data_IF_788234320608
#
_entry.id   IF_788234320608
#
_cell.length_a   1.000
_cell.length_b   1.000
_cell.length_c   1.000
_cell.angle_alpha   90.00
_cell.angle_beta   90.00
_cell.angle_gamma   90.00
#
_symmetry.space_group_name_H-M   'P 1'
#
loop_
_entity.id
_entity.type
_entity.pdbx_description
1 polymer ?
#
# COMPACT_ATOMS: atom_id res chain seq x y z
N UNK A 1 -22.52 21.15 -29.30
CA UNK A 1 -21.55 21.02 -28.76
C UNK A 1 -20.79 21.79 -27.29
N UNK A 2 -20.52 20.59 -26.48
CA UNK A 2 -20.71 20.82 -24.88
C UNK A 2 -19.97 22.11 -24.70
N UNK A 3 -19.96 23.00 -24.19
CA UNK A 3 -18.84 23.96 -23.56
C UNK A 3 -17.39 23.77 -23.23
N UNK A 4 -16.77 24.61 -24.26
CA UNK A 4 -14.89 23.83 -23.96
C UNK A 4 -14.67 24.77 -22.75
N UNK A 5 -14.44 24.17 -21.39
CA UNK A 5 -14.09 24.89 -19.99
C UNK A 5 -12.37 24.80 -20.41
N UNK A 6 -11.44 25.63 -21.13
CA UNK A 6 -10.20 25.76 -21.06
C UNK A 6 -9.10 25.80 -20.00
N UNK A 7 -9.46 24.57 -19.32
CA UNK A 7 -8.66 24.38 -17.88
C UNK A 7 -7.17 23.57 -18.50
N UNK A 8 -5.67 24.37 -18.07
CA UNK A 8 -4.85 24.38 -18.71
C UNK A 8 -4.02 22.43 -18.12
N UNK A 9 -4.36 21.66 -19.17
CA UNK A 9 -3.50 20.28 -19.01
C UNK A 9 -2.68 20.42 -18.23
N UNK A 10 -2.48 20.13 -16.87
CA UNK A 10 -1.22 19.42 -15.82
C UNK A 10 -0.32 19.01 -16.82
N UNK A 11 0.97 19.03 -16.58
CA UNK A 11 1.94 18.83 -16.85
C UNK A 11 2.08 16.99 -17.09
N UNK A 12 2.23 16.56 -17.99
CA UNK A 12 2.70 15.37 -18.11
C UNK A 12 3.99 14.94 -17.42
N UNK A 13 4.16 14.91 -16.42
CA UNK A 13 4.99 14.07 -15.54
C UNK A 13 5.93 12.95 -16.39
N UNK A 14 7.06 13.33 -17.25
CA UNK A 14 7.51 11.88 -17.35
C UNK A 14 8.64 11.02 -16.21
N UNK A 15 7.64 9.99 -15.88
CA UNK A 15 8.66 9.38 -14.16
C UNK A 15 9.19 8.46 -15.43
N UNK A 16 10.56 8.85 -15.64
CA UNK A 16 11.98 7.63 -16.12
C UNK A 16 11.58 6.32 -14.80
N UNK A 17 11.48 5.46 -14.91
CA UNK A 17 11.54 4.08 -14.05
C UNK A 17 13.00 3.66 -14.00
N UNK A 18 13.12 2.89 -13.36
CA UNK A 18 14.22 2.04 -13.45
C UNK A 18 13.70 0.37 -12.71
N UNK A 19 13.64 -0.42 -13.28
CA UNK A 19 12.99 -1.66 -12.48
C UNK A 19 14.26 -1.99 -11.89
N UNK A 20 13.38 -2.36 -10.56
CA UNK A 20 14.58 -3.25 -9.44
C UNK A 20 14.52 -4.59 -9.28
N UNK A 21 13.24 -5.32 -10.74
CA UNK A 21 13.44 -6.49 -11.06
C UNK A 21 13.56 -6.69 -12.05
N UNK A 22 14.97 -7.61 -12.63
CA UNK A 22 15.23 -8.01 -13.98
C UNK A 22 14.55 -9.08 -14.27
N UNK A 23 13.61 -9.08 -15.07
CA UNK A 23 13.14 -10.10 -15.75
C UNK A 23 14.22 -11.12 -16.69
N UNK A 24 14.59 -11.92 -16.52
CA UNK A 24 15.20 -13.02 -17.49
C UNK A 24 14.01 -13.15 -18.41
N UNK A 25 14.52 -13.63 -19.73
CA UNK A 25 13.70 -13.23 -20.59
C UNK A 25 13.59 -15.33 -20.96
N UNK A 26 14.08 -16.10 -20.22
CA UNK A 26 14.21 -17.49 -20.15
C UNK A 26 14.27 -17.96 -19.12
N UNK A 27 12.70 -18.56 -18.87
CA UNK A 27 12.28 -19.85 -18.56
C UNK A 27 11.08 -20.04 -17.92
N UNK A 28 10.04 -20.90 -18.36
CA UNK A 28 8.78 -21.32 -17.44
C UNK A 28 8.68 -21.88 -16.10
N UNK A 29 9.60 -20.74 -15.24
CA UNK A 29 9.71 -21.14 -13.75
C UNK A 29 9.13 -19.87 -13.38
N UNK A 30 8.01 -19.94 -12.60
CA UNK A 30 7.17 -18.89 -11.96
C UNK A 30 7.96 -18.18 -10.55
N UNK A 31 8.35 -17.05 -11.54
CA UNK A 31 8.92 -16.05 -10.99
C UNK A 31 9.05 -15.42 -9.08
N UNK A 32 9.46 -16.12 -8.63
CA UNK A 32 9.14 -15.94 -7.14
C UNK A 32 9.89 -14.47 -6.54
N UNK A 33 8.88 -13.72 -6.90
CA UNK A 33 9.63 -12.13 -6.32
C UNK A 33 9.98 -12.53 -4.67
N UNK A 34 11.70 -12.25 -4.75
CA UNK A 34 12.61 -12.45 -3.69
C UNK A 34 11.96 -11.09 -2.87
N UNK A 35 11.16 -10.65 -2.15
CA UNK A 35 11.25 -9.55 -1.04
C UNK A 35 12.38 -9.21 -0.66
N UNK A 36 13.23 -8.39 -1.08
CA UNK A 36 14.67 -7.39 -0.72
C UNK A 36 14.19 -7.69 1.18
N UNK A 37 15.35 -8.53 1.81
CA UNK A 37 15.33 -8.10 3.51
C UNK A 37 13.72 -8.90 3.81
N UNK A 38 13.26 -10.18 3.01
CA UNK A 38 11.90 -11.42 4.07
C UNK A 38 13.78 -11.96 4.96
N UNK A 39 13.10 -12.00 5.98
CA UNK A 39 13.95 -13.00 7.30
C UNK A 39 13.95 -14.24 6.47
N UNK A 40 15.05 -15.47 6.66
CA UNK A 40 15.21 -16.42 6.36
C UNK A 40 14.02 -17.75 6.78
N UNK A 41 12.72 -18.30 5.85
CA UNK A 41 12.21 -19.15 6.40
C UNK A 41 12.69 -20.15 7.25
N UNK A 42 12.38 -19.10 8.66
CA UNK A 42 11.95 -20.39 9.62
C UNK A 42 11.16 -21.24 10.01
N UNK A 43 11.15 -22.18 10.04
CA UNK A 43 10.17 -23.25 10.40
C UNK A 43 9.27 -22.48 11.73
N UNK A 44 8.19 -23.15 11.53
CA UNK A 44 6.99 -23.10 12.39
C UNK A 44 7.29 -22.41 13.80
N UNK A 45 7.66 -21.23 14.06
CA UNK A 45 7.57 -20.49 15.34
C UNK A 45 6.66 -19.70 15.67
N UNK A 46 5.50 -20.88 16.48
CA UNK A 46 4.21 -20.59 17.10
C UNK A 46 4.89 -19.25 17.82
N UNK A 47 4.80 -17.97 17.63
CA UNK A 47 4.40 -16.41 18.22
C UNK A 47 3.97 -17.09 19.29
N UNK A 48 4.25 -16.99 20.56
CA UNK A 48 4.00 -17.51 21.85
C UNK A 48 3.24 -15.63 22.03
N UNK A 49 1.77 -15.91 22.28
CA UNK A 49 1.33 -14.22 22.20
C UNK A 49 2.00 -13.86 23.85
N UNK A 50 2.87 -12.74 23.95
CA UNK A 50 3.18 -11.73 24.34
C UNK A 50 2.07 -11.15 24.95
N UNK A 51 1.92 -11.21 26.37
CA UNK A 51 0.77 -11.01 27.20
C UNK A 51 -0.22 -9.99 26.76
N UNK A 52 -1.44 -10.32 26.92
CA UNK A 52 -2.53 -8.87 26.26
C UNK A 52 -2.06 -8.19 26.81
N UNK A 53 -1.76 -7.02 26.14
CA UNK A 53 -1.50 -5.45 26.52
C UNK A 53 -3.19 -5.16 26.24
N UNK A 54 -3.49 -4.16 27.15
CA UNK A 54 -4.82 -3.33 26.91
C UNK A 54 -4.67 -2.66 25.30
N UNK A 55 -5.55 -2.68 24.33
CA UNK A 55 -5.80 -1.68 23.50
C UNK A 55 -5.52 -0.16 23.78
N UNK A 56 -4.93 0.67 23.47
CA UNK A 56 -4.73 2.41 23.90
C UNK A 56 -6.40 3.08 23.66
N UNK A 57 -7.19 2.09 23.27
CA UNK A 57 -8.78 2.82 22.76
C UNK A 57 -9.17 2.24 23.54
N UNK A 58 -9.19 1.32 24.61
CA UNK A 58 -9.74 1.08 25.58
C UNK A 58 -11.02 0.54 24.60
N UNK A 59 -11.20 0.18 23.68
CA UNK A 59 -12.36 -0.21 21.99
C UNK A 59 -12.06 -2.07 22.62
N UNK A 60 -13.22 -2.74 23.34
CA UNK A 60 -12.79 -4.31 23.05
C UNK A 60 -12.56 -4.75 21.82
N UNK A 61 -13.86 -4.24 20.63
CA UNK A 61 -14.25 -4.81 19.20
C UNK A 61 -12.66 -4.64 18.79
N UNK A 62 -11.75 -3.60 18.77
CA UNK A 62 -10.25 -3.50 18.38
C UNK A 62 -9.22 -4.94 18.64
N UNK A 63 -9.33 -5.09 20.23
CA UNK A 63 -8.50 -5.99 21.02
C UNK A 63 -8.12 -7.53 19.96
N UNK A 64 -8.77 -7.87 19.70
CA UNK A 64 -8.74 -9.13 18.38
C UNK A 64 -7.31 -8.33 17.40
N UNK A 65 -7.39 -7.46 16.77
CA UNK A 65 -7.01 -6.75 15.93
C UNK A 65 -5.38 -6.73 16.74
N UNK A 66 -5.46 -5.52 17.85
CA UNK A 66 -4.37 -5.25 18.80
C UNK A 66 -3.54 -6.21 18.70
N UNK A 67 -4.30 -7.76 19.23
CA UNK A 67 -3.42 -8.47 19.62
C UNK A 67 -2.66 -8.88 17.70
N UNK A 68 -3.19 -8.41 16.53
CA UNK A 68 -2.35 -9.10 15.64
C UNK A 68 -1.30 -7.74 15.07
N UNK A 69 -1.58 -6.81 15.82
CA UNK A 69 -1.25 -5.62 15.10
C UNK A 69 -0.01 -5.76 14.29
N UNK A 70 0.81 -6.38 14.79
CA UNK A 70 2.27 -6.72 14.11
C UNK A 70 2.28 -7.38 12.65
N UNK A 71 0.39 -7.92 12.35
CA UNK A 71 0.88 -9.28 11.52
C UNK A 71 -0.13 -7.96 10.27
N UNK A 72 -1.08 -6.90 10.81
CA UNK A 72 -1.66 -6.02 9.71
C UNK A 72 -0.30 -4.83 9.40
N UNK A 73 0.75 -4.60 10.12
CA UNK A 73 1.68 -3.86 9.91
C UNK A 73 3.26 -4.38 10.66
N UNK A 74 4.14 -4.80 10.26
CA UNK A 74 5.18 -4.98 10.81
C UNK A 74 6.18 -4.16 11.46
N UNK A 75 5.98 -2.72 11.03
CA UNK A 75 6.37 -1.56 11.62
C UNK A 75 5.49 -0.89 12.93
N UNK A 76 4.37 -1.67 13.03
CA UNK A 76 3.40 -1.15 14.10
C UNK A 76 4.30 -0.34 15.20
N UNK A 77 4.93 -0.99 15.54
CA UNK A 77 5.70 -0.07 17.12
C UNK A 77 6.56 0.84 16.89
N UNK A 78 6.95 1.24 15.38
CA UNK A 78 7.39 2.67 14.98
C UNK A 78 6.42 3.70 14.78
N UNK A 79 4.92 3.30 15.37
CA UNK A 79 4.38 4.68 15.48
C UNK A 79 3.40 4.62 14.21
N UNK A 80 3.24 3.47 13.52
CA UNK A 80 1.66 3.09 12.83
C UNK A 80 0.84 3.43 13.23
N UNK A 81 -0.17 4.20 12.43
CA UNK A 81 -1.21 5.21 12.75
C UNK A 81 -2.49 4.62 12.00
N UNK A 82 -3.74 4.40 12.75
CA UNK A 82 -4.82 3.84 12.08
C UNK A 82 -6.06 4.71 12.51
N UNK A 83 -7.01 4.51 12.07
CA UNK A 83 -8.54 5.01 12.24
C UNK A 83 -8.88 3.87 12.65
N UNK A 84 -10.14 3.91 13.53
CA UNK A 84 -11.29 2.87 14.13
C UNK A 84 -11.40 2.29 12.94
N UNK A 85 -12.03 3.04 11.76
CA UNK A 85 -12.30 1.65 10.91
C UNK A 85 -11.09 0.78 10.07
N UNK A 86 -9.62 1.97 9.74
CA UNK A 86 -8.20 0.67 9.81
C UNK A 86 -8.44 -0.17 9.89
N UNK A 87 -8.14 -0.44 12.16
CA UNK A 87 -8.00 -1.83 12.44
C UNK A 87 -9.15 -3.01 11.86
N UNK A 88 -10.36 -2.63 11.09
CA UNK A 88 -11.16 -4.12 10.81
C UNK A 88 -10.79 -4.19 9.08
N UNK A 89 -10.66 -3.01 8.17
CA UNK A 89 -10.42 -2.90 6.85
C UNK A 89 -8.97 -2.75 6.17
N UNK A 90 -7.77 -2.78 6.74
CA UNK A 90 -6.52 -2.63 6.24
C UNK A 90 -6.11 -4.54 6.45
N UNK A 91 -5.16 -4.38 4.80
CA UNK A 91 -4.90 -5.60 4.83
C UNK A 91 -3.58 -6.19 5.44
N UNK A 92 -4.19 -7.17 5.96
CA UNK A 92 -2.45 -7.77 6.36
C UNK A 92 -1.40 -7.30 5.47
N UNK A 93 -0.42 -6.99 5.97
CA UNK A 93 0.66 -6.30 5.35
C UNK A 93 1.41 -7.67 4.43
N UNK A 94 1.76 -8.96 5.14
CA UNK A 94 1.91 -10.22 3.80
C UNK A 94 0.93 -10.44 2.76
N UNK A 95 -0.12 -10.54 3.44
CA UNK A 95 -1.13 -10.63 2.15
C UNK A 95 -0.77 -9.17 0.77
N UNK A 96 -0.98 -8.07 1.47
CA UNK A 96 -0.88 -6.57 0.49
C UNK A 96 0.65 -7.03 0.19
N UNK A 97 1.22 -7.72 0.23
CA UNK A 97 2.85 -7.75 -0.23
C UNK A 97 2.72 -9.09 -1.20
N UNK A 98 1.75 -10.67 -0.84
CA UNK A 98 1.40 -10.75 -1.84
C UNK A 98 1.12 -10.84 -3.26
N UNK A 99 -0.32 -9.77 -3.05
CA UNK A 99 -1.06 -9.38 -4.08
C UNK A 99 0.00 -8.60 -4.50
N UNK A 100 0.64 -7.72 -4.17
CA UNK A 100 1.67 -6.09 -5.14
C UNK A 100 2.22 -7.06 -5.62
N UNK A 101 3.06 -8.05 -5.44
CA UNK A 101 4.30 -9.10 -6.15
C UNK A 101 3.45 -9.41 -7.36
N UNK A 102 2.11 -10.54 -7.54
CA UNK A 102 1.53 -10.90 -7.89
C UNK A 102 0.77 -9.86 -9.29
N UNK A 103 0.52 -8.86 -8.61
CA UNK A 103 0.16 -8.44 -9.59
C UNK A 103 0.96 -7.25 -10.82
N UNK A 104 1.80 -6.99 -10.22
CA UNK A 104 3.25 -6.26 -10.90
C UNK A 104 3.58 -7.53 -11.80
N UNK A 105 3.49 -8.58 -11.43
CA UNK A 105 4.26 -9.68 -12.37
C UNK A 105 3.49 -9.96 -13.33
N UNK A 106 2.06 -9.57 -13.29
CA UNK A 106 1.02 -9.42 -14.64
C UNK A 106 1.15 -8.03 -15.32
N UNK A 107 1.58 -7.47 -15.24
CA UNK A 107 1.78 -5.88 -15.87
C UNK A 107 2.84 -5.72 -16.73
N UNK A 108 2.75 -5.14 -17.48
CA UNK A 108 3.90 -4.54 -18.49
C UNK A 108 4.70 -3.34 -17.89
N UNK A 109 5.85 -3.25 -17.53
CA UNK A 109 6.93 -2.22 -17.37
C UNK A 109 6.19 -0.95 -17.74
N UNK A 110 6.58 0.32 -17.08
CA UNK A 110 6.28 1.92 -17.24
C UNK A 110 4.75 1.99 -16.89
N UNK A 111 4.28 1.16 -15.48
CA UNK A 111 3.21 1.40 -15.18
C UNK A 111 2.87 2.29 -14.06
N UNK A 112 2.01 3.43 -13.84
CA UNK A 112 1.19 3.67 -12.60
C UNK A 112 0.05 3.07 -12.13
N UNK A 113 0.63 2.70 -10.39
CA UNK A 113 -0.91 1.83 -10.16
C UNK A 113 -1.95 3.00 -9.28
N UNK A 114 -3.25 2.89 -9.70
CA UNK A 114 -4.14 3.73 -8.74
C UNK A 114 -4.87 2.45 -7.63
N UNK A 115 -4.84 3.02 -6.72
CA UNK A 115 -5.21 2.71 -4.90
C UNK A 115 -6.43 3.78 -4.76
N UNK A 116 -7.91 3.00 -5.26
CA UNK A 116 -8.83 4.22 -5.37
C UNK A 116 -9.56 4.59 -3.96
N UNK A 117 -9.02 3.42 -3.09
CA UNK A 117 -9.65 3.59 -1.62
C UNK A 117 -9.02 3.47 -0.80
N UNK A 118 -7.32 3.97 -0.77
CA UNK A 118 -6.65 3.33 0.19
C UNK A 118 -6.24 3.62 1.42
N UNK A 119 -7.00 3.92 2.27
CA UNK A 119 -7.57 3.88 3.57
C UNK A 119 -6.42 4.76 4.74
N UNK A 120 -5.84 4.14 5.25
CA UNK A 120 -4.25 3.78 5.75
C UNK A 120 -3.24 3.68 5.39
N UNK A 121 -3.19 3.06 3.98
CA UNK A 121 -2.33 2.93 3.26
C UNK A 121 -1.97 1.13 3.26
N UNK A 122 -2.30 0.67 3.71
CA UNK A 122 -1.66 -0.89 3.74
C UNK A 122 -1.48 -1.53 2.45
N UNK A 123 -2.79 -1.52 1.32
CA UNK A 123 -2.01 -1.43 -0.06
C UNK A 123 -1.23 -0.91 -0.94
N UNK A 124 -1.52 0.24 -0.94
CA UNK A 124 -0.67 1.14 -1.37
C UNK A 124 1.07 1.49 -1.33
N UNK A 125 1.26 1.27 0.32
CA UNK A 125 2.51 1.09 0.39
C UNK A 125 3.28 -0.12 -0.13
N UNK A 126 2.85 -1.50 0.20
CA UNK A 126 3.15 -2.41 -0.38
C UNK A 126 3.44 -2.49 -2.18
N UNK A 127 2.22 -1.66 -2.64
CA UNK A 127 2.32 -1.68 -3.86
C UNK A 127 3.88 -1.13 -4.46
N UNK A 128 3.86 0.59 -3.67
CA UNK A 128 4.68 1.31 -3.55
C UNK A 128 6.51 1.08 -4.06
N UNK A 129 6.47 -0.02 -3.33
CA UNK A 129 7.68 -1.24 -3.21
C UNK A 129 8.26 -1.84 -4.56
N UNK A 130 7.00 -1.38 -5.52
CA UNK A 130 7.57 -2.12 -6.84
C UNK A 130 7.44 -1.46 -7.99
N UNK A 131 6.31 -0.47 -7.78
CA UNK A 131 6.01 0.77 -9.00
C UNK A 131 5.30 1.84 -8.16
N UNK A 132 5.31 2.99 -8.98
CA UNK A 132 4.82 4.17 -8.72
C UNK A 132 3.04 4.26 -8.99
N UNK A 133 2.86 4.75 -7.41
CA UNK A 133 1.17 4.83 -7.09
C UNK A 133 0.82 5.77 -6.88
N UNK A 134 -0.63 6.29 -7.47
CA UNK A 134 -0.98 7.09 -6.70
C UNK A 134 -2.64 6.81 -5.73
N UNK A 135 -2.61 7.71 -4.56
CA UNK A 135 -3.18 6.18 -3.47
C UNK A 135 -4.52 7.88 -3.69
N UNK A 136 -5.82 7.56 -3.85
CA UNK A 136 -6.69 8.24 -3.57
C UNK A 136 -7.84 7.48 -2.31
N UNK A 137 -8.40 8.66 -1.67
CA UNK A 137 -9.04 8.49 -0.66
C UNK A 137 -10.02 9.63 -0.17
N UNK A 138 -11.41 9.79 0.10
CA UNK A 138 -12.68 10.72 0.07
C UNK A 138 -11.94 11.66 1.67
N UNK A 139 -11.06 10.89 2.75
CA UNK A 139 -11.00 11.15 3.88
C UNK A 139 -9.26 11.49 4.01
N UNK A 140 -9.40 12.90 4.01
CA UNK A 140 -8.17 13.69 4.22
C UNK A 140 -7.48 13.14 5.47
N UNK A 141 -8.17 12.64 6.40
CA UNK A 141 -7.28 12.42 7.98
C UNK A 141 -6.96 10.62 7.34
N UNK A 142 -7.94 9.99 6.66
CA UNK A 142 -6.78 8.58 6.17
C UNK A 142 -5.51 9.02 5.46
N UNK A 143 -5.74 9.61 4.57
CA UNK A 143 -4.44 10.45 3.59
C UNK A 143 -3.23 10.61 4.65
N UNK A 144 -3.64 11.50 5.63
CA UNK A 144 -2.83 12.00 6.01
C UNK A 144 -1.70 10.69 7.33
N UNK A 145 -2.99 9.66 7.83
CA UNK A 145 -2.03 8.37 8.38
C UNK A 145 -1.75 7.99 7.51
N UNK A 146 -1.85 7.30 5.95
CA UNK A 146 -1.35 7.01 5.12
C UNK A 146 0.33 7.39 5.06
N UNK A 147 0.18 8.59 4.74
CA UNK A 147 1.78 9.52 4.32
C UNK A 147 2.74 9.23 5.57
N UNK A 148 2.00 9.06 7.18
CA UNK A 148 2.59 8.89 7.64
C UNK A 148 2.95 7.66 7.88
N UNK A 149 2.30 6.79 7.38
CA UNK A 149 2.66 4.96 7.55
C UNK A 149 4.16 4.54 6.53
N UNK A 150 3.71 5.32 5.18
CA UNK A 150 4.68 5.44 4.22
C UNK A 150 5.60 5.73 4.71
N UNK A 151 5.99 6.76 5.29
CA UNK A 151 7.42 7.26 5.97
C UNK A 151 8.28 6.51 6.67
N UNK A 152 7.22 5.31 7.53
CA UNK A 152 7.78 4.47 8.11
C UNK A 152 8.36 3.19 7.06
N UNK A 153 7.64 2.80 6.12
CA UNK A 153 8.66 2.13 5.37
C UNK A 153 9.35 2.23 4.24
N UNK A 154 9.67 3.68 4.84
CA UNK A 154 10.99 4.32 3.92
C UNK A 154 10.54 4.34 2.19
N UNK A 155 9.36 4.61 1.97
CA UNK A 155 8.53 4.86 1.12
C UNK A 155 9.02 6.33 0.56
N UNK A 156 9.80 6.91 -0.58
CA UNK A 156 10.07 7.72 -1.21
C UNK A 156 8.84 8.86 -1.67
N UNK A 157 8.74 10.09 -1.65
CA UNK A 157 7.36 10.59 -2.31
C UNK A 157 7.37 10.56 -3.94
N UNK A 158 8.54 10.28 -4.50
CA UNK A 158 8.88 9.93 -5.70
C UNK A 158 7.69 8.62 -6.15
N UNK A 159 7.52 7.72 -5.25
CA UNK A 159 6.83 6.43 -5.28
C UNK A 159 5.40 6.33 -4.75
N UNK A 160 5.25 7.40 -4.20
CA UNK A 160 3.44 7.09 -3.88
C UNK A 160 2.70 8.85 -3.60
N UNK A 161 1.76 8.93 -4.51
CA UNK A 161 1.56 10.53 -4.33
C UNK A 161 -0.07 10.27 -3.74
N UNK A 162 -0.37 10.93 -2.80
CA UNK A 162 -1.54 11.43 -2.47
C UNK A 162 -2.70 12.17 -2.46
N UNK A 163 -3.91 11.55 -3.15
CA UNK A 163 -4.56 12.38 -4.06
C UNK A 163 -6.15 11.86 -2.83
N UNK A 164 -6.82 13.53 -2.77
CA UNK A 164 -8.11 13.50 -1.50
C UNK A 164 -8.72 14.19 -2.87
N UNK A 165 -9.96 13.20 -3.16
CA UNK A 165 -11.12 13.11 -4.21
C UNK A 165 -11.34 11.74 -3.96
N UNK A 166 -13.27 11.96 -4.80
CA UNK A 166 -13.79 10.44 -4.95
C UNK A 166 -13.55 10.22 -6.43
N UNK A 167 -12.94 8.69 -5.67
CA UNK A 167 -12.32 8.11 -6.88
C UNK A 167 -13.55 7.51 -7.83
N UNK A 168 -14.66 7.62 -7.75
CA UNK A 168 -15.96 7.80 -8.76
C UNK A 168 -15.32 8.64 -10.15
N UNK A 169 -14.94 9.75 -9.50
CA UNK A 169 -14.81 10.80 -10.31
C UNK A 169 -13.58 10.26 -11.20
N UNK A 170 -12.44 9.93 -10.80
CA UNK A 170 -11.44 9.52 -11.65
C UNK A 170 -11.53 8.51 -12.45
N UNK A 171 -12.62 7.41 -11.71
CA UNK A 171 -12.72 5.73 -12.58
C UNK A 171 -13.70 6.86 -14.01
N UNK A 172 -14.09 7.45 -14.22
CA UNK A 172 -15.15 8.32 -15.10
C UNK A 172 -14.43 8.71 -16.24
N UNK A 173 -13.25 9.27 -15.74
CA UNK A 173 -11.97 9.93 -17.00
C UNK A 173 -11.42 9.06 -17.63
N UNK A 174 -10.94 8.00 -16.89
CA UNK A 174 -10.14 7.07 -17.41
C UNK A 174 -10.88 5.97 -19.03
N UNK A 175 -11.59 6.63 -19.36
CA UNK A 175 -12.20 5.78 -20.58
C UNK A 175 -12.25 6.66 -21.42
#
# INVERSE_FOLDING_TARGET
>A
PPPNFGLPRPPIVEFRYQPLCRHNADDSTVAVCRVPNAPPSRNNVIVVDTPKSPNPLQDPSIQKYWNQRRRLFSRFDQGVQLDKEGWFSVTPEQIAGHVACQTVSMLNDNIVLLDAFCGCGGNAIAFAKHVPVIAIDLDREKLRRAAHNAKLYDIPPSRLSFVECNAAFVLMFCY
#
